data_IF_697767033702
#
_entry.id   IF_697767033702
#
_cell.length_a   1.000
_cell.length_b   1.000
_cell.length_c   1.000
_cell.angle_alpha   90.00
_cell.angle_beta   90.00
_cell.angle_gamma   90.00
#
_symmetry.space_group_name_H-M   'P 1'
#
loop_
_entity.id
_entity.type
_entity.pdbx_description
1 polymer ?
#
# COMPACT_ATOMS: atom_id res chain seq x y z
N UNK A 1 -9.90 5.76 -10.33
CA UNK A 1 -9.58 4.31 -10.39
C UNK A 1 -10.18 3.41 -8.66
N UNK A 2 -10.39 2.77 -8.98
CA UNK A 2 -11.38 1.84 -7.76
C UNK A 2 -9.98 0.80 -7.07
N UNK A 3 -9.86 1.78 -5.53
CA UNK A 3 -9.03 0.77 -4.62
C UNK A 3 -9.58 -0.53 -4.02
N UNK A 4 -9.34 -1.31 -4.26
CA UNK A 4 -10.31 -2.85 -3.43
C UNK A 4 -10.18 -2.40 -1.96
N UNK A 5 -11.24 -2.72 -1.64
CA UNK A 5 -12.07 -2.61 -0.50
C UNK A 5 -11.48 -3.65 1.07
N UNK A 6 -11.08 -5.02 -0.10
CA UNK A 6 -10.84 -5.85 0.77
C UNK A 6 -9.46 -6.07 1.37
N UNK A 7 -9.07 -5.91 2.26
CA UNK A 7 -7.54 -5.79 2.86
C UNK A 7 -6.11 -6.61 2.33
N UNK A 8 -7.42 -8.15 2.10
CA UNK A 8 -5.80 -9.01 1.31
C UNK A 8 -5.73 -9.00 0.32
N UNK A 9 -6.53 -7.89 -0.67
CA UNK A 9 -6.82 -8.26 -2.46
C UNK A 9 -6.30 -6.49 -2.43
N UNK A 10 -6.50 -5.46 -1.08
CA UNK A 10 -5.24 -4.54 -1.34
C UNK A 10 -4.35 -4.54 -1.04
N UNK A 11 -3.34 -5.35 -0.33
CA UNK A 11 -2.30 -5.65 0.18
C UNK A 11 -1.65 -6.43 -1.25
N UNK A 12 -1.75 -6.80 -1.93
CA UNK A 12 -1.46 -7.39 -3.35
C UNK A 12 -1.43 -6.33 -3.97
N UNK A 13 -2.43 -5.37 -4.47
CA UNK A 13 -2.35 -4.33 -5.50
C UNK A 13 -1.39 -3.29 -4.50
N UNK A 14 -1.61 -3.41 -3.63
CA UNK A 14 -0.12 -2.15 -3.15
C UNK A 14 0.85 -2.50 -3.02
N UNK A 15 1.40 -4.02 -3.20
CA UNK A 15 2.67 -4.21 -3.15
C UNK A 15 2.89 -4.68 -4.29
N UNK A 16 1.83 -4.47 -5.66
CA UNK A 16 2.64 -4.68 -7.05
C UNK A 16 2.66 -3.79 -7.22
N UNK A 17 1.88 -2.86 -7.02
CA UNK A 17 1.99 -1.00 -7.50
C UNK A 17 3.17 -0.64 -7.04
N UNK A 18 3.81 -0.86 -6.06
CA UNK A 18 5.28 -0.47 -5.58
C UNK A 18 6.46 -1.07 -6.15
N UNK A 19 6.19 -2.11 -6.11
CA UNK A 19 7.02 -3.33 -7.46
C UNK A 19 7.58 -2.70 -8.61
N UNK A 20 6.18 -2.06 -9.61
CA UNK A 20 5.90 -1.88 -10.72
C UNK A 20 6.16 -0.39 -11.22
N UNK A 21 5.34 0.33 -10.14
CA UNK A 21 5.08 1.60 -10.42
C UNK A 21 5.35 2.98 -10.17
N UNK A 22 5.86 2.38 -8.65
CA UNK A 22 6.08 3.62 -7.89
C UNK A 22 6.93 3.18 -7.17
N UNK A 23 8.13 4.48 -7.20
CA UNK A 23 9.66 4.13 -5.79
C UNK A 23 9.21 4.39 -4.83
N UNK A 24 8.26 4.79 -3.75
CA UNK A 24 7.51 4.75 -2.22
C UNK A 24 6.15 4.43 -2.38
N UNK A 25 5.86 4.46 -1.31
CA UNK A 25 4.52 3.97 -0.53
C UNK A 25 3.52 5.71 -0.83
N UNK A 26 4.95 6.88 -1.02
CA UNK A 26 4.49 8.16 -0.24
C UNK A 26 3.77 8.48 -2.29
N UNK A 27 4.63 8.27 -2.98
CA UNK A 27 4.22 8.14 -3.90
C UNK A 27 2.71 7.73 -4.91
N UNK A 28 3.05 6.27 -4.26
CA UNK A 28 1.79 5.73 -4.73
C UNK A 28 0.82 6.18 -3.86
N UNK A 29 0.37 6.48 -2.91
CA UNK A 29 -0.47 7.24 -2.29
C UNK A 29 -1.29 8.72 -2.54
N UNK A 30 -0.07 9.26 -3.11
CA UNK A 30 -0.30 10.62 -3.93
C UNK A 30 -1.03 10.60 -5.24
N UNK A 31 -0.58 9.06 -5.98
CA UNK A 31 -0.77 9.04 -7.43
C UNK A 31 -2.35 9.13 -7.28
N UNK A 32 -2.85 8.28 -6.03
CA UNK A 32 -4.51 7.64 -5.69
C UNK A 32 -4.81 8.28 -4.97
N UNK A 33 -4.74 9.63 -4.64
CA UNK A 33 -5.34 10.63 -3.69
C UNK A 33 -5.44 9.92 -1.93
N UNK A 34 -4.79 8.96 -1.67
CA UNK A 34 -4.78 8.41 -0.73
C UNK A 34 -3.70 8.94 0.79
N UNK A 35 -4.48 8.82 1.78
CA UNK A 35 -3.92 9.25 3.09
C UNK A 35 -2.72 8.06 3.31
N UNK A 36 -1.30 8.18 3.45
CA UNK A 36 -0.27 7.16 3.66
C UNK A 36 -0.67 6.60 5.05
N UNK A 37 -1.19 7.67 6.35
CA UNK A 37 -1.09 6.88 7.60
C UNK A 37 -2.20 5.95 7.74
N UNK A 38 -3.58 6.63 7.06
CA UNK A 38 -4.99 5.56 6.71
C UNK A 38 -4.76 4.03 6.15
N UNK A 39 -4.07 4.31 5.11
CA UNK A 39 -3.53 3.16 4.34
C UNK A 39 -2.66 2.07 5.46
N UNK A 40 -1.52 2.77 6.04
CA UNK A 40 -0.89 1.75 6.26
C UNK A 40 -1.48 1.20 8.07
N UNK A 41 -2.99 2.36 8.52
CA UNK A 41 -3.38 1.34 9.45
C UNK A 41 -4.31 0.39 8.90
N UNK A 42 -4.75 0.80 7.98
CA UNK A 42 -5.43 -0.72 7.35
C UNK A 42 -5.23 -1.61 7.23
N UNK A 43 -3.51 -1.67 6.77
CA UNK A 43 -2.91 -3.07 6.45
C UNK A 43 -2.36 -3.30 7.78
N UNK A 44 -2.37 -2.88 8.84
CA UNK A 44 -1.33 -2.82 10.16
C UNK A 44 -2.69 -4.02 10.95
N UNK A 45 -3.90 -3.59 10.69
CA UNK A 45 -4.99 -4.75 11.48
C UNK A 45 -5.10 -6.08 10.93
N UNK A 46 -4.49 -5.76 9.79
CA UNK A 46 -4.28 -7.54 8.97
C UNK A 46 -2.88 -8.09 9.54
N UNK A 47 -2.17 -7.22 10.33
CA UNK A 47 -0.82 -8.04 10.50
C UNK A 47 0.17 -7.60 9.37
N UNK A 48 0.55 -6.96 8.44
CA UNK A 48 1.29 -6.30 7.99
C UNK A 48 1.56 -5.08 7.79
N UNK A 49 2.69 -4.88 8.18
CA UNK A 49 3.78 -3.46 8.34
C UNK A 49 4.23 -3.16 6.97
N UNK A 50 4.17 -1.97 7.17
CA UNK A 50 5.54 -1.44 5.29
C UNK A 50 7.03 -1.38 6.07
N UNK A 51 7.58 -2.41 4.89
CA UNK A 51 9.11 -2.36 5.00
C UNK A 51 9.41 -1.83 4.02
N UNK A 52 11.04 -0.59 4.52
CA UNK A 52 11.13 0.94 3.91
C UNK A 52 12.60 0.24 3.20
N UNK A 53 12.64 -0.73 3.63
CA UNK A 53 13.55 -1.59 2.58
C UNK A 53 13.65 -2.16 1.34
N UNK A 54 12.21 -3.12 1.95
CA UNK A 54 11.94 -4.12 0.81
C UNK A 54 11.01 -2.98 -0.11
N UNK A 55 10.42 -1.79 0.27
CA UNK A 55 9.48 -1.37 -0.32
C UNK A 55 7.97 -2.25 -0.40
N UNK A 56 7.56 -2.71 0.25
CA UNK A 56 6.68 -3.75 0.26
C UNK A 56 5.77 -3.60 1.81
N UNK A 57 4.62 -4.18 2.00
CA UNK A 57 4.07 -4.58 3.33
C UNK A 57 4.26 -5.74 3.48
N UNK A 58 4.53 -6.59 4.61
CA UNK A 58 5.26 -7.71 5.35
C UNK A 58 4.88 -7.97 6.25
#
# INVERSE_FOLDING_TARGET
>A
MNIPKDPMILLSFVNTKLRDEYSSLEEFCKGHDLDVEALKKKLEEIGFQYNTELKQFK
#
